data_IF_197576338206
#
_entry.id   IF_197576338206
#
_cell.length_a   1.000
_cell.length_b   1.000
_cell.length_c   1.000
_cell.angle_alpha   90.00
_cell.angle_beta   90.00
_cell.angle_gamma   90.00
#
_symmetry.space_group_name_H-M   'P 1'
#
loop_
_entity.id
_entity.type
_entity.pdbx_description
1 polymer ?
#
# COMPACT_ATOMS: atom_id res chain seq x y z
N UNK A 1 20.65 20.79 -18.12
CA UNK A 1 19.16 20.59 -17.90
C UNK A 1 19.70 20.15 -16.17
N UNK A 2 18.62 20.89 -15.35
CA UNK A 2 18.62 20.63 -13.84
C UNK A 2 18.14 19.43 -13.42
N UNK A 3 18.58 18.65 -12.74
CA UNK A 3 18.74 17.42 -12.46
C UNK A 3 17.19 17.05 -11.34
N UNK A 4 16.58 17.71 -11.95
CA UNK A 4 15.18 17.68 -10.96
C UNK A 4 14.78 16.37 -11.15
N UNK A 5 14.47 16.09 -9.62
CA UNK A 5 13.76 14.48 -9.42
C UNK A 5 12.56 14.40 -9.95
N UNK A 6 12.10 13.29 -10.69
CA UNK A 6 10.81 12.95 -11.80
C UNK A 6 9.81 13.12 -10.03
N UNK A 7 8.58 13.39 -10.80
CA UNK A 7 7.35 13.49 -9.53
C UNK A 7 7.10 12.14 -8.33
N UNK A 8 7.63 11.38 -9.51
CA UNK A 8 7.46 9.58 -8.96
C UNK A 8 8.22 10.05 -7.65
N UNK A 9 9.24 9.90 -7.66
CA UNK A 9 10.49 9.99 -6.78
C UNK A 9 9.97 11.36 -5.69
N UNK A 10 9.88 12.24 -5.98
CA UNK A 10 9.55 13.27 -5.02
C UNK A 10 8.40 12.60 -4.15
N UNK A 11 7.25 12.24 -4.67
CA UNK A 11 5.96 11.96 -4.19
C UNK A 11 6.57 10.48 -2.74
N UNK A 12 7.72 9.44 -3.32
CA UNK A 12 8.04 8.35 -2.63
C UNK A 12 8.85 8.79 -1.29
N UNK A 13 9.93 9.59 -1.39
CA UNK A 13 10.86 10.59 -0.47
C UNK A 13 10.21 11.12 0.17
N UNK A 14 8.92 11.87 0.14
CA UNK A 14 7.74 12.86 0.86
C UNK A 14 6.98 11.82 1.78
N UNK A 15 6.60 10.54 1.15
CA UNK A 15 5.55 9.26 2.24
C UNK A 15 6.75 8.61 3.11
N UNK A 16 7.96 8.39 2.56
CA UNK A 16 9.23 7.65 3.41
C UNK A 16 9.72 8.54 4.39
N UNK A 17 9.98 9.63 3.97
CA UNK A 17 10.08 10.81 5.27
C UNK A 17 9.04 10.55 6.07
N UNK A 18 7.71 10.64 5.86
CA UNK A 18 6.71 10.71 7.12
C UNK A 18 6.58 9.97 7.92
N UNK A 19 6.89 8.62 7.35
CA UNK A 19 7.12 7.25 7.54
C UNK A 19 8.41 7.23 8.99
N UNK A 20 9.69 7.52 8.79
CA UNK A 20 10.64 7.77 9.26
C UNK A 20 10.63 8.77 10.23
N UNK A 21 9.61 9.45 10.48
CA UNK A 21 9.41 10.36 11.47
C UNK A 21 8.35 9.58 12.67
N UNK A 22 7.86 9.03 12.33
CA UNK A 22 7.06 7.99 13.17
C UNK A 22 5.39 8.45 12.70
N UNK A 23 5.17 9.18 11.72
CA UNK A 23 4.02 9.59 11.67
C UNK A 23 3.20 8.48 10.97
N UNK A 24 1.99 8.59 11.37
CA UNK A 24 0.38 8.09 10.42
C UNK A 24 0.88 8.59 9.61
N UNK A 25 0.07 7.85 8.52
CA UNK A 25 0.04 8.49 6.83
C UNK A 25 -1.53 8.33 6.33
N UNK A 26 -2.21 9.31 6.50
CA UNK A 26 -3.85 9.66 5.77
C UNK A 26 -3.65 8.60 3.99
N UNK A 27 -4.81 7.27 4.35
CA UNK A 27 -4.64 7.20 3.01
C UNK A 27 -6.17 6.28 2.82
N UNK A 28 -6.45 5.58 1.70
CA UNK A 28 -7.57 5.04 1.51
C UNK A 28 -7.32 4.01 0.29
N UNK A 29 -7.97 3.24 0.06
CA UNK A 29 -8.05 2.23 -1.03
C UNK A 29 -8.80 2.53 -2.37
N UNK A 30 -8.41 2.57 -3.54
CA UNK A 30 -8.68 2.69 -5.02
C UNK A 30 -9.35 1.26 -5.37
N UNK A 31 -10.18 0.99 -5.81
CA UNK A 31 -10.79 -0.18 -5.85
C UNK A 31 -11.47 -0.42 -7.35
N UNK A 32 -12.08 0.86 -7.36
CA UNK A 32 -13.10 1.40 -8.78
C UNK A 32 -12.27 1.62 -10.02
N UNK A 33 -10.82 1.75 -9.99
CA UNK A 33 -9.93 2.21 -11.17
C UNK A 33 -10.02 3.33 -11.94
N UNK A 34 -10.91 4.26 -11.29
CA UNK A 34 -10.77 5.38 -11.67
C UNK A 34 -10.32 6.51 -11.23
N UNK A 35 -9.66 7.00 -12.39
CA UNK A 35 -8.52 8.57 -12.36
C UNK A 35 -9.14 9.49 -11.74
N UNK A 36 -10.23 10.16 -12.19
CA UNK A 36 -11.55 11.00 -11.76
C UNK A 36 -11.51 11.04 -10.16
N UNK A 37 -12.08 9.51 -9.66
CA UNK A 37 -12.44 9.51 -7.89
C UNK A 37 -10.51 9.68 -7.27
N UNK A 38 -9.42 9.10 -8.12
CA UNK A 38 -8.43 9.05 -7.55
C UNK A 38 -8.49 10.56 -7.03
N UNK A 39 -8.33 11.36 -8.25
CA UNK A 39 -8.31 13.09 -8.32
C UNK A 39 -9.24 13.64 -6.73
N UNK A 40 -10.33 12.74 -7.44
CA UNK A 40 -11.17 13.71 -5.82
C UNK A 40 -10.75 13.35 -4.46
N UNK A 41 -9.96 11.98 -4.24
CA UNK A 41 -9.65 11.33 -2.98
C UNK A 41 -8.69 12.46 -2.65
N UNK A 42 -7.24 12.55 -3.85
CA UNK A 42 -6.67 13.14 -3.53
C UNK A 42 -6.75 14.59 -3.16
N UNK A 43 -7.78 15.41 -3.63
CA UNK A 43 -8.19 16.51 -3.02
C UNK A 43 -8.22 16.98 -1.70
N UNK A 44 -9.20 15.72 -1.25
CA UNK A 44 -8.92 15.57 0.44
C UNK A 44 -7.94 15.66 1.00
N UNK A 45 -6.64 16.01 0.62
CA UNK A 45 -5.80 15.94 1.43
C UNK A 45 -4.77 14.32 1.75
N UNK A 46 -5.40 13.36 1.35
CA UNK A 46 -4.69 12.23 1.25
C UNK A 46 -2.99 12.10 1.21
N UNK A 47 -2.06 11.06 2.47
CA UNK A 47 -1.04 11.49 1.94
C UNK A 47 -0.96 9.98 0.75
N UNK A 48 -1.13 9.05 0.68
CA UNK A 48 -1.39 8.33 -0.09
C UNK A 48 -2.54 7.65 -0.85
N UNK A 49 -2.94 6.91 -2.07
CA UNK A 49 -3.92 6.26 -2.49
C UNK A 49 -3.37 4.94 -2.88
N UNK A 50 -3.84 4.11 -1.79
CA UNK A 50 -3.89 2.43 -2.27
C UNK A 50 -4.55 1.68 -3.65
N UNK A 51 -4.02 2.16 -4.03
CA UNK A 51 -4.33 1.08 -5.80
C UNK A 51 -4.38 -0.72 -5.97
N UNK A 52 -5.89 -1.08 -5.65
CA UNK A 52 -5.79 -2.47 -5.29
C UNK A 52 -5.50 -3.04 -7.18
N UNK A 53 -4.58 -3.98 -6.68
CA UNK A 53 -4.57 -4.73 -8.21
C UNK A 53 -4.79 -6.42 -7.86
N UNK A 54 -5.29 -6.48 -6.73
CA UNK A 54 -5.15 -8.17 -6.37
C UNK A 54 -6.86 -8.32 -6.70
N UNK A 55 -8.26 -7.23 -5.89
CA UNK A 55 -9.29 -7.36 -5.78
C UNK A 55 -9.53 -6.28 -6.81
N UNK A 56 -9.59 -5.39 -6.79
CA UNK A 56 -10.02 -3.72 -7.59
C UNK A 56 -9.87 -4.13 -8.84
N UNK A 57 -10.92 -3.26 -9.45
CA UNK A 57 -10.98 -3.14 -10.86
C UNK A 57 -9.27 -2.25 -11.69
N UNK A 58 -9.24 -3.37 -12.61
CA UNK A 58 -8.20 -2.53 -13.41
C UNK A 58 -6.98 -3.43 -13.37
N UNK A 59 -6.02 -3.23 -14.24
CA UNK A 59 -4.88 -3.29 -14.37
C UNK A 59 -3.78 -2.75 -14.30
N UNK A 60 -2.65 -2.71 -15.15
CA UNK A 60 -1.55 -1.74 -14.95
C UNK A 60 -1.72 -0.67 -15.89
N UNK A 61 -2.93 -0.55 -16.97
CA UNK A 61 -2.96 0.30 -17.59
C UNK A 61 -3.80 1.73 -16.28
N UNK A 62 -4.96 0.85 -15.84
CA UNK A 62 -6.17 1.72 -15.24
C UNK A 62 -4.83 2.55 -14.14
N UNK A 63 -3.37 1.82 -13.75
CA UNK A 63 -2.61 2.48 -12.43
C UNK A 63 -1.94 3.73 -12.96
N UNK A 64 -2.00 3.26 -14.32
CA UNK A 64 -1.00 4.03 -15.52
C UNK A 64 -1.61 5.41 -15.07
N UNK A 65 -3.17 5.61 -15.57
CA UNK A 65 -3.87 6.63 -15.49
C UNK A 65 -4.50 7.20 -14.12
N UNK A 66 -4.14 6.54 -13.42
CA UNK A 66 -4.20 7.01 -11.95
C UNK A 66 -3.20 7.74 -11.24
N UNK A 67 -1.58 7.32 -11.85
CA UNK A 67 -0.39 7.73 -11.62
C UNK A 67 -0.58 9.22 -12.34
N UNK A 68 -0.94 9.24 -13.42
CA UNK A 68 -1.05 10.43 -14.44
C UNK A 68 -1.70 11.52 -13.79
N UNK A 69 -3.13 11.07 -13.72
CA UNK A 69 -4.13 12.09 -13.14
C UNK A 69 -3.60 12.66 -11.65
N UNK A 70 -3.07 11.77 -10.72
CA UNK A 70 -2.57 11.96 -9.62
C UNK A 70 -1.15 13.09 -9.71
N UNK A 71 -0.79 13.70 -10.80
CA UNK A 71 0.96 13.78 -11.65
C UNK A 71 0.79 15.84 -10.44
N UNK A 72 -0.27 16.31 -10.26
CA UNK A 72 0.17 17.45 -9.32
C UNK A 72 -0.36 17.24 -7.89
N UNK A 73 -0.39 16.04 -7.59
CA UNK A 73 -0.73 16.09 -6.05
C UNK A 73 0.70 15.41 -5.28
N UNK A 74 0.80 15.47 -3.87
CA UNK A 74 1.52 14.87 -3.42
C UNK A 74 1.47 13.52 -2.85
N UNK A 75 0.04 13.19 -3.20
CA UNK A 75 -0.40 11.72 -2.70
C UNK A 75 0.19 10.55 -3.60
N UNK A 76 0.52 9.85 -2.83
CA UNK A 76 1.99 8.98 -3.09
C UNK A 76 1.25 7.57 -3.59
N UNK A 77 1.54 6.97 -4.39
CA UNK A 77 1.08 5.88 -4.79
C UNK A 77 1.18 4.73 -3.84
N UNK A 78 0.37 3.97 -3.60
CA UNK A 78 0.78 2.27 -3.08
C UNK A 78 0.03 1.66 -4.03
N UNK A 79 0.42 0.39 -4.21
CA UNK A 79 -0.13 -0.43 -4.90
C UNK A 79 0.07 -2.21 -4.18
N UNK A 80 -1.72 -2.07 -4.27
CA UNK A 80 -1.31 -3.86 -3.59
C UNK A 80 -1.10 -4.53 -5.49
N UNK A 81 0.04 -5.37 -5.30
CA UNK A 81 0.45 -6.28 -5.85
C UNK A 81 -0.60 -7.13 -6.17
N UNK A 82 -0.68 -7.84 -7.59
CA UNK A 82 -2.11 -8.87 -8.12
C UNK A 82 -1.22 -10.28 -7.32
N UNK A 83 0.02 -10.32 -7.55
CA UNK A 83 0.69 -11.28 -7.62
C UNK A 83 2.12 -11.42 -6.90
N UNK A 84 3.07 -12.47 -6.94
CA UNK A 84 4.37 -12.11 -6.35
C UNK A 84 5.47 -11.78 -7.31
N UNK A 85 4.84 -11.92 -8.72
CA UNK A 85 5.57 -12.15 -10.22
C UNK A 85 6.42 -11.05 -10.15
N UNK A 86 7.71 -11.52 -10.77
CA UNK A 86 8.73 -9.87 -10.91
C UNK A 86 8.01 -9.45 -12.19
N UNK A 87 7.26 -10.24 -13.28
CA UNK A 87 6.76 -9.04 -14.23
C UNK A 87 5.86 -7.92 -13.92
N UNK A 88 5.02 -8.37 -12.45
CA UNK A 88 3.96 -7.61 -12.07
C UNK A 88 4.57 -6.27 -11.39
N UNK A 89 5.76 -6.95 -10.29
CA UNK A 89 6.63 -6.09 -9.66
C UNK A 89 6.95 -5.16 -10.35
N UNK A 90 7.61 -5.19 -11.38
CA UNK A 90 8.35 -4.35 -12.25
C UNK A 90 7.41 -3.87 -13.31
N UNK A 91 6.59 -4.05 -13.42
CA UNK A 91 5.23 -3.18 -14.27
C UNK A 91 4.55 -2.61 -13.30
N UNK A 92 4.79 -2.63 -12.04
CA UNK A 92 3.37 -1.44 -11.09
C UNK A 92 4.80 -0.41 -10.94
N UNK A 93 5.87 -0.76 -10.78
CA UNK A 93 6.77 -0.11 -10.63
C UNK A 93 7.32 1.36 -11.71
N UNK A 94 6.95 0.39 -12.97
CA UNK A 94 7.82 1.02 -14.08
C UNK A 94 6.49 2.04 -14.43
N UNK A 95 5.07 2.20 -14.33
CA UNK A 95 4.23 2.63 -14.20
C UNK A 95 3.62 4.16 -13.11
N UNK A 96 4.98 4.19 -12.26
CA UNK A 96 4.95 5.04 -11.04
C UNK A 96 4.79 4.76 -9.91
N UNK A 97 4.49 3.59 -9.29
CA UNK A 97 4.27 3.18 -8.01
C UNK A 97 5.68 3.27 -6.89
N UNK A 98 5.00 4.09 -6.00
CA UNK A 98 6.06 4.46 -5.07
C UNK A 98 6.27 3.66 -3.99
N UNK A 99 5.26 2.94 -3.65
CA UNK A 99 5.16 1.96 -2.63
C UNK A 99 4.09 0.82 -3.15
N UNK A 100 5.00 -0.28 -2.66
CA UNK A 100 4.19 -1.63 -2.84
C UNK A 100 3.59 -2.48 -1.34
N UNK A 101 2.57 -2.82 -1.53
CA UNK A 101 1.79 -3.46 -0.62
C UNK A 101 1.89 -5.06 -1.36
N UNK A 102 2.63 -5.83 -0.79
CA UNK A 102 2.79 -7.32 -1.30
C UNK A 102 1.95 -8.04 -0.33
N UNK A 103 0.67 -9.20 -0.92
CA UNK A 103 -0.40 -9.84 -0.59
C UNK A 103 0.76 -11.14 -0.01
N UNK A 104 0.07 -11.77 0.87
CA UNK A 104 0.30 -13.79 1.28
C UNK A 104 1.43 -13.71 1.21
N UNK A 105 2.41 -13.26 1.88
CA UNK A 105 3.56 -13.72 1.98
C UNK A 105 4.05 -14.47 3.36
N UNK A 106 4.24 -15.38 3.00
CA UNK A 106 4.57 -16.79 3.76
C UNK A 106 5.98 -16.75 4.50
N UNK A 107 6.94 -15.88 3.94
CA UNK A 107 8.09 -16.52 4.10
C UNK A 107 8.88 -15.94 3.37
N UNK A 108 10.32 -15.71 4.69
CA UNK A 108 11.46 -14.73 3.99
C UNK A 108 11.58 -14.98 2.42
N UNK A 109 11.63 -16.27 2.03
CA UNK A 109 12.11 -16.40 0.54
C UNK A 109 11.42 -15.47 -0.29
N UNK A 110 9.99 -15.97 -0.25
CA UNK A 110 9.20 -15.17 -0.78
C UNK A 110 8.97 -13.76 -1.00
N UNK A 111 9.32 -12.87 0.41
CA UNK A 111 9.23 -11.61 0.28
C UNK A 111 11.10 -11.25 0.11
N UNK A 112 11.76 -11.83 0.15
CA UNK A 112 13.39 -11.79 -0.50
C UNK A 112 12.96 -11.93 -2.75
N UNK A 113 12.75 -12.86 -2.75
CA UNK A 113 12.18 -12.76 -4.19
C UNK A 113 11.63 -11.46 -4.94
N UNK A 114 10.40 -10.88 -4.01
CA UNK A 114 9.66 -9.31 -4.41
C UNK A 114 11.17 -8.34 -3.96
N UNK A 115 11.45 -8.38 -3.37
CA UNK A 115 12.50 -7.27 -2.81
C UNK A 115 13.76 -6.86 -4.18
N UNK A 116 14.30 -8.13 -4.21
CA UNK A 116 14.83 -8.10 -5.68
C UNK A 116 14.58 -8.40 -7.04
N UNK A 117 13.72 -8.41 -6.82
CA UNK A 117 12.49 -8.03 -8.29
C UNK A 117 12.31 -6.44 -8.55
N UNK A 118 12.30 -5.69 -7.03
CA UNK A 118 11.77 -4.13 -6.75
C UNK A 118 12.97 -3.55 -6.93
N UNK A 119 13.65 -3.84 -6.55
CA UNK A 119 15.10 -3.11 -6.60
C UNK A 119 15.99 -2.87 -8.14
N UNK A 120 16.53 -2.11 -8.35
CA UNK A 120 17.73 -1.73 -9.15
C UNK A 120 18.84 -2.34 -8.84
N UNK A 121 19.79 -2.70 -10.03
CA UNK A 121 21.05 -3.73 -9.56
C UNK A 121 21.76 -2.95 -8.77
N UNK A 122 22.74 -3.79 -7.65
CA UNK A 122 23.64 -3.27 -6.34
C UNK A 122 22.79 -3.75 -5.29
N UNK A 123 21.53 -3.72 -5.29
CA UNK A 123 20.13 -3.90 -4.40
C UNK A 123 19.19 -4.91 -4.75
N UNK A 124 19.17 -5.16 -5.74
CA UNK A 124 18.55 -6.15 -6.57
C UNK A 124 18.67 -6.52 -8.34
N UNK A 125 18.07 -6.79 -8.47
CA UNK A 125 17.53 -7.39 -9.65
C UNK A 125 16.57 -6.91 -11.25
N UNK A 126 15.58 -5.79 -10.77
CA UNK A 126 14.90 -5.46 -11.45
C UNK A 126 15.85 -4.57 -12.98
N UNK A 127 15.05 -5.58 -14.03
CA UNK A 127 15.42 -4.77 -15.47
C UNK A 127 15.26 -3.56 -15.17
N UNK A 128 16.22 -2.78 -16.29
CA UNK A 128 16.67 -1.37 -16.60
C UNK A 128 16.25 -0.82 -17.50
N UNK A 129 14.54 -0.11 -17.48
CA UNK A 129 14.38 0.58 -18.65
C UNK A 129 14.30 1.98 -18.74
N UNK A 130 14.85 2.74 -18.15
CA UNK A 130 14.33 4.07 -17.74
C UNK A 130 14.37 4.94 -18.70
N UNK A 131 14.39 4.60 -19.78
CA UNK A 131 14.74 5.39 -21.16
C UNK A 131 13.34 5.47 -21.62
N UNK A 132 12.41 4.94 -20.97
CA UNK A 132 11.22 4.50 -21.93
C UNK A 132 9.76 4.26 -21.15
N UNK A 133 10.09 4.29 -19.62
CA UNK A 133 9.15 4.23 -18.27
C UNK A 133 8.19 5.65 -18.00
N UNK A 134 7.08 5.23 -17.87
CA UNK A 134 6.67 6.46 -16.89
C UNK A 134 6.65 6.98 -15.95
N UNK A 135 7.85 6.21 -14.59
CA UNK A 135 7.73 6.62 -13.60
C UNK A 135 9.30 7.49 -13.73
N UNK A 136 10.37 7.05 -14.46
CA UNK A 136 11.43 7.81 -15.39
C UNK A 136 10.87 9.13 -16.24
N UNK A 137 9.94 9.76 -16.13
CA UNK A 137 9.24 10.76 -16.91
C UNK A 137 9.19 10.39 -18.69
N UNK A 138 9.01 9.33 -19.06
CA UNK A 138 9.41 8.90 -20.18
C UNK A 138 11.13 8.78 -20.94
N UNK A 139 11.58 8.80 -19.48
CA UNK A 139 13.33 8.56 -19.84
C UNK A 139 13.60 10.30 -20.17
N UNK A 140 12.89 11.22 -19.50
CA UNK A 140 13.34 12.56 -19.34
C UNK A 140 14.24 13.03 -18.11
N UNK A 141 13.88 11.85 -17.24
CA UNK A 141 14.60 12.07 -16.08
C UNK A 141 15.06 10.22 -15.63
N UNK A 142 15.66 10.12 -16.33
CA UNK A 142 15.82 8.38 -16.83
C UNK A 142 17.17 8.52 -15.51
N UNK A 143 18.49 9.34 -15.18
CA UNK A 143 19.79 8.86 -15.07
C UNK A 143 19.27 9.35 -13.10
N UNK A 144 18.08 10.40 -13.20
CA UNK A 144 17.98 10.62 -11.99
C UNK A 144 16.54 9.58 -10.93
N UNK A 145 16.19 9.11 -12.51
CA UNK A 145 15.48 8.08 -11.60
C UNK A 145 16.24 6.46 -11.42
N UNK A 146 16.94 6.12 -12.28
CA UNK A 146 17.75 5.53 -11.63
C UNK A 146 18.30 5.25 -10.44
N UNK A 147 19.51 6.22 -10.28
CA UNK A 147 20.34 6.43 -9.06
C UNK A 147 19.31 6.80 -7.75
N UNK A 148 17.95 6.93 -8.00
CA UNK A 148 17.19 7.30 -6.53
C UNK A 148 15.95 6.53 -6.33
N UNK A 149 15.70 5.84 -7.29
CA UNK A 149 14.37 4.62 -6.87
C UNK A 149 14.57 3.78 -6.00
N UNK A 150 15.29 2.96 -5.77
CA UNK A 150 15.99 2.27 -4.57
C UNK A 150 15.88 2.83 -2.79
N UNK A 151 15.60 4.05 -3.32
CA UNK A 151 15.70 5.19 -1.77
C UNK A 151 14.36 5.30 -1.39
N UNK A 152 13.73 5.59 -2.69
CA UNK A 152 12.59 6.18 -2.93
C UNK A 152 11.24 5.23 -2.75
N UNK A 153 11.65 3.74 -2.55
CA UNK A 153 10.60 2.58 -3.02
C UNK A 153 10.35 2.36 -1.49
N UNK A 154 8.75 2.23 -0.80
CA UNK A 154 8.97 1.18 0.03
C UNK A 154 8.13 0.49 0.06
N UNK A 155 8.40 -0.51 0.46
CA UNK A 155 7.63 -1.73 0.50
C UNK A 155 7.27 -2.70 1.72
N UNK A 156 5.87 -2.80 1.67
CA UNK A 156 5.53 -3.78 2.42
C UNK A 156 5.23 -4.97 2.43
N UNK A 157 5.28 -6.15 3.11
CA UNK A 157 4.79 -7.36 2.76
C UNK A 157 3.91 -7.21 3.77
N UNK A 158 2.19 -8.37 3.39
CA UNK A 158 1.00 -8.77 4.40
C UNK A 158 1.22 -10.13 4.75
N UNK A 159 1.36 -9.82 6.19
CA UNK A 159 0.73 -10.63 6.81
C UNK A 159 -0.01 -11.33 7.06
N UNK A 160 -0.69 -12.67 6.42
CA UNK A 160 -2.46 -13.16 5.95
C UNK A 160 -2.80 -14.26 6.53
N UNK A 161 -1.34 -15.52 7.24
CA UNK A 161 -1.67 -16.65 7.34
C UNK A 161 -0.96 -16.76 8.35
N UNK A 162 -1.37 -18.01 9.64
CA UNK A 162 -0.35 -18.52 10.65
C UNK A 162 1.29 -19.10 10.45
N UNK A 163 1.69 -19.23 8.82
CA UNK A 163 2.81 -19.61 8.35
C UNK A 163 3.93 -18.53 8.48
N UNK A 164 3.23 -17.22 8.05
CA UNK A 164 3.60 -15.96 8.08
C UNK A 164 3.40 -15.38 9.13
N UNK A 165 3.14 -15.94 10.01
CA UNK A 165 3.11 -15.43 11.87
C UNK A 165 4.32 -16.11 12.65
N UNK A 166 4.62 -17.83 11.94
CA UNK A 166 5.33 -18.04 12.26
C UNK A 166 6.73 -17.95 11.89
N UNK A 167 6.92 -17.16 10.61
CA UNK A 167 8.32 -17.05 9.83
C UNK A 167 8.28 -15.17 10.14
N UNK A 168 7.58 -15.02 11.09
CA UNK A 168 7.85 -13.52 11.48
C UNK A 168 9.13 -12.97 11.54
N UNK A 169 9.96 -13.21 11.85
CA UNK A 169 11.54 -12.86 12.82
C UNK A 169 12.18 -13.18 11.31
N UNK A 170 12.28 -14.03 10.40
CA UNK A 170 13.16 -13.97 9.92
C UNK A 170 12.58 -13.33 8.49
N UNK A 171 11.44 -13.25 8.03
CA UNK A 171 10.49 -11.82 6.90
C UNK A 171 11.33 -10.01 7.80
N UNK A 172 10.91 -10.22 8.97
CA UNK A 172 11.60 -8.72 10.13
C UNK A 172 13.04 -8.78 9.62
N UNK A 173 13.88 -9.72 9.35
CA UNK A 173 15.24 -9.83 9.26
C UNK A 173 15.79 -8.75 7.87
N UNK A 174 14.97 -8.75 6.91
CA UNK A 174 15.43 -8.76 5.54
C UNK A 174 15.50 -6.90 5.63
N UNK A 175 16.55 -6.84 5.61
CA UNK A 175 17.13 -5.39 5.71
C UNK A 175 16.58 -4.34 4.39
N UNK A 176 15.92 -4.83 2.99
CA UNK A 176 15.19 -3.41 2.28
C UNK A 176 14.00 -4.03 2.58
N UNK A 177 13.33 -4.28 3.78
CA UNK A 177 12.23 -4.70 4.18
C UNK A 177 11.65 -3.27 4.81
N UNK A 178 10.80 -1.89 4.36
CA UNK A 178 10.22 -1.35 5.19
C UNK A 178 9.64 -1.66 6.23
N UNK A 179 8.13 -2.43 5.93
CA UNK A 179 7.50 -2.74 6.88
C UNK A 179 6.77 -4.19 6.72
N UNK A 180 5.68 -4.10 7.64
CA UNK A 180 4.70 -5.31 7.08
C UNK A 180 3.07 -4.65 7.33
N UNK A 181 2.29 -5.43 7.06
CA UNK A 181 0.90 -5.34 6.62
C UNK A 181 0.26 -5.80 7.22
N UNK A 182 -0.91 -5.66 8.48
CA UNK A 182 -1.79 -7.24 8.34
C UNK A 182 -3.28 -6.94 7.67
N UNK A 183 -3.65 -7.81 6.92
CA UNK A 183 -5.28 -8.13 6.31
C UNK A 183 -5.53 -8.78 7.19
N UNK A 184 -6.60 -8.17 7.94
CA UNK A 184 -7.58 -8.91 9.38
C UNK A 184 -8.08 -10.20 8.87
N UNK A 185 -9.12 -9.68 7.76
CA UNK A 185 -10.26 -10.71 7.16
C UNK A 185 -9.09 -12.05 6.54
N UNK A 186 -8.09 -11.77 5.82
CA UNK A 186 -7.88 -13.02 5.08
C UNK A 186 -6.35 -13.70 6.67
N UNK A 187 -6.18 -13.23 7.71
CA UNK A 187 -5.58 -13.61 8.58
C UNK A 187 -6.13 -14.95 9.60
N UNK A 188 -7.59 -13.68 9.42
CA UNK A 188 -8.50 -14.39 10.41
C UNK A 188 -9.41 -16.13 9.51
N UNK A 189 -9.55 -15.62 8.43
CA UNK A 189 -10.02 -17.12 7.26
C UNK A 189 -9.09 -18.17 7.65
N UNK A 190 -7.47 -17.44 7.40
CA UNK A 190 -6.83 -18.65 7.33
C UNK A 190 -6.40 -19.33 8.93
N UNK A 191 -6.58 -18.64 9.40
CA UNK A 191 -6.68 -19.38 11.15
C UNK A 191 -8.33 -20.35 11.08
N UNK A 192 -9.08 -19.94 10.41
CA UNK A 192 -10.43 -21.10 10.66
C UNK A 192 -11.24 -20.26 11.54
N UNK A 193 -11.00 -18.39 11.25
CA UNK A 193 -11.62 -17.74 12.55
C UNK A 193 -12.51 -17.00 12.02
N UNK A 194 -12.83 -16.72 10.59
CA UNK A 194 -13.32 -15.86 9.05
C UNK A 194 -14.09 -14.59 10.38
N UNK A 195 -13.31 -13.38 10.20
CA UNK A 195 -14.23 -12.00 10.63
C UNK A 195 -14.36 -12.31 12.60
N UNK A 196 -13.58 -13.07 13.40
CA UNK A 196 -13.99 -13.37 14.64
C UNK A 196 -12.60 -12.79 15.43
N UNK A 197 -12.47 -11.43 15.24
CA UNK A 197 -11.53 -10.23 15.34
C UNK A 197 -11.06 -10.85 16.79
N UNK A 198 -12.25 -10.48 17.81
CA UNK A 198 -11.64 -10.70 19.14
C UNK A 198 -11.16 -11.97 19.67
N UNK A 199 -11.40 -13.58 19.03
CA UNK A 199 -11.19 -14.42 19.34
C UNK A 199 -9.27 -14.22 20.13
N UNK A 200 -9.48 -14.89 21.19
CA UNK A 200 -7.90 -15.24 21.91
C UNK A 200 -6.51 -15.26 20.79
N UNK A 201 -6.86 -16.05 19.92
CA UNK A 201 -5.99 -16.75 19.07
C UNK A 201 -5.86 -15.37 18.20
N UNK A 202 -6.33 -14.97 18.04
CA UNK A 202 -6.61 -14.07 16.11
C UNK A 202 -5.72 -12.97 17.10
N UNK A 203 -6.12 -12.23 18.28
CA UNK A 203 -5.64 -11.13 19.09
C UNK A 203 -4.16 -11.35 19.19
N UNK A 204 -3.86 -12.46 19.71
CA UNK A 204 -2.57 -12.82 19.96
C UNK A 204 -1.56 -13.15 18.45
N UNK A 205 -1.94 -14.08 17.60
CA UNK A 205 -1.62 -13.48 16.19
C UNK A 205 -0.96 -12.11 15.37
N UNK A 206 -2.20 -10.99 15.40
CA UNK A 206 -2.61 -9.80 15.13
C UNK A 206 -1.30 -9.15 16.21
N UNK A 207 -1.44 -8.78 17.58
CA UNK A 207 -0.31 -8.67 18.39
C UNK A 207 0.98 -9.05 18.18
N UNK A 208 1.43 -10.46 17.86
CA UNK A 208 2.63 -10.53 17.49
C UNK A 208 3.19 -9.98 16.90
N UNK A 209 2.19 -9.93 15.74
CA UNK A 209 3.12 -9.45 14.21
C UNK A 209 3.32 -7.68 14.68
N UNK A 210 2.04 -7.05 14.77
CA UNK A 210 2.30 -5.62 15.67
C UNK A 210 3.12 -5.30 16.50
N UNK A 211 3.71 -6.29 17.39
CA UNK A 211 4.59 -5.86 18.56
C UNK A 211 6.14 -5.65 18.04
N UNK A 212 6.46 -7.10 16.70
CA UNK A 212 7.44 -7.53 16.47
C UNK A 212 7.39 -6.89 15.08
N UNK A 213 6.93 -5.99 14.77
CA UNK A 213 7.20 -4.94 13.61
C UNK A 213 7.78 -3.93 14.22
N UNK A 214 7.29 -3.20 15.23
CA UNK A 214 7.30 -2.34 16.00
C UNK A 214 9.35 -2.44 16.47
N UNK A 215 9.28 -3.42 17.51
CA UNK A 215 10.05 -4.06 17.89
C UNK A 215 11.62 -3.94 16.89
N UNK A 216 11.18 -4.56 15.63
CA UNK A 216 12.09 -4.22 14.34
C UNK A 216 12.23 -3.11 14.17
N UNK A 217 11.70 -1.95 14.54
CA UNK A 217 12.29 -0.64 14.10
C UNK A 217 11.57 -0.38 12.24
N UNK A 218 10.42 -1.32 12.20
CA UNK A 218 9.45 -1.00 11.12
C UNK A 218 8.15 -0.54 11.16
N UNK A 219 7.95 -0.43 9.88
CA UNK A 219 6.31 0.28 9.50
C UNK A 219 5.55 -0.47 9.77
N UNK A 220 4.36 -0.57 10.58
CA UNK A 220 3.15 -1.45 10.75
C UNK A 220 2.44 -0.59 10.03
N UNK A 221 1.27 -1.32 9.41
CA UNK A 221 0.04 -1.11 8.59
C UNK A 221 -0.92 -2.27 9.11
N UNK A 222 -2.58 -2.16 8.82
CA UNK A 222 -3.38 -2.90 9.03
C UNK A 222 -4.92 -2.29 8.64
N UNK A 223 -5.47 -3.24 8.23
CA UNK A 223 -6.89 -2.63 8.15
C UNK A 223 -7.65 -2.56 9.04
N UNK A 224 -8.42 -1.19 9.63
CA UNK A 224 -9.78 -1.51 10.73
C UNK A 224 -10.31 -2.89 10.60
N UNK A 225 -11.14 -3.19 11.27
CA UNK A 225 -11.65 -3.94 11.78
C UNK A 225 -12.39 -4.19 13.28
N UNK A 226 -13.86 -4.58 13.18
CA UNK A 226 -14.31 -4.28 14.48
C UNK A 226 -13.18 -4.92 15.71
N UNK A 227 -13.56 -3.95 17.25
CA UNK A 227 -12.80 -4.36 17.41
C UNK A 227 -10.70 -4.23 17.63
N UNK A 228 -10.29 -3.22 16.55
CA UNK A 228 -9.29 -2.69 15.28
C UNK A 228 -9.75 -1.53 15.05
N UNK A 229 -10.10 -0.45 15.86
CA UNK A 229 -10.13 0.82 15.18
C UNK A 229 -8.94 1.65 15.20
N UNK A 230 -9.39 1.82 13.80
CA UNK A 230 -7.72 3.17 13.27
C UNK A 230 -7.69 4.23 14.43
N UNK A 231 -8.37 4.98 15.28
CA UNK A 231 -7.65 5.63 16.48
C UNK A 231 -6.94 4.58 17.20
N UNK A 232 -7.30 3.56 17.58
CA UNK A 232 -6.63 2.43 18.26
C UNK A 232 -5.30 1.88 17.96
N UNK A 233 -5.12 1.67 16.50
CA UNK A 233 -4.35 1.04 15.80
C UNK A 233 -3.22 2.45 15.84
N UNK A 234 -3.25 3.73 15.67
CA UNK A 234 -2.29 4.74 15.42
C UNK A 234 -1.91 5.49 16.61
N UNK A 235 -2.72 5.04 17.89
CA UNK A 235 -2.28 5.15 18.86
C UNK A 235 -1.25 4.40 19.60
N UNK A 236 -1.46 2.79 18.95
CA UNK A 236 -0.44 1.70 19.42
C UNK A 236 0.83 2.20 18.62
N UNK A 237 1.18 3.06 17.47
CA UNK A 237 2.05 3.17 16.87
C UNK A 237 1.88 2.77 15.06
N UNK A 238 0.99 2.17 14.75
CA UNK A 238 0.26 1.93 13.31
C UNK A 238 0.94 3.13 12.76
N UNK A 239 1.37 3.16 11.10
CA UNK A 239 1.65 3.86 10.49
C UNK A 239 0.73 3.78 9.00
N UNK A 240 0.52 2.83 8.43
CA UNK A 240 -0.28 2.48 7.88
C UNK A 240 -1.58 2.03 8.14
N UNK A 241 -2.90 2.75 8.12
CA UNK A 241 -4.10 2.71 8.48
C UNK A 241 -5.29 3.69 7.20
N UNK A 242 -4.96 2.63 6.89
CA UNK A 242 -6.49 3.05 5.36
C UNK A 242 -7.51 2.87 5.81
N UNK A 243 -8.59 4.37 6.15
CA UNK A 243 -9.73 4.57 6.16
C UNK A 243 -10.98 4.40 5.47
N UNK A 244 -10.60 3.66 4.97
CA UNK A 244 -11.60 3.02 3.65
C UNK A 244 -11.40 2.97 2.35
N UNK A 245 -12.24 3.09 1.38
CA UNK A 245 -12.08 2.71 0.42
C UNK A 245 -13.21 3.94 -0.62
N UNK A 246 -12.90 3.67 -2.08
CA UNK A 246 -13.40 4.97 -2.99
C UNK A 246 -14.83 4.36 -2.90
N UNK A 247 -15.24 2.87 -2.91
CA UNK A 247 -16.04 2.28 -3.07
C UNK A 247 -17.19 2.22 -1.60
N UNK A 248 -16.48 2.04 -0.75
CA UNK A 248 -17.52 2.41 0.57
C UNK A 248 -18.04 4.09 1.21
N UNK A 249 -16.85 4.51 0.42
CA UNK A 249 -17.37 6.47 0.42
C UNK A 249 -18.51 6.54 -0.28
N UNK A 250 -18.69 6.25 -1.65
CA UNK A 250 -19.30 6.45 -2.46
C UNK A 250 -21.13 5.65 -2.12
N UNK A 251 -20.71 4.35 -1.74
CA UNK A 251 -22.13 3.65 -1.47
C UNK A 251 -22.30 4.19 0.04
N UNK A 252 -21.57 4.71 0.76
CA UNK A 252 -22.20 5.46 2.36
C UNK A 252 -22.76 6.34 1.78
N UNK A 253 -22.62 7.72 0.87
CA UNK A 253 -22.68 8.63 0.83
C UNK A 253 -24.45 8.98 0.03
N UNK A 254 -24.44 7.85 -1.30
CA UNK A 254 -25.71 7.77 -1.36
C UNK A 254 -26.46 6.29 -0.75
N UNK A 255 -26.59 5.65 0.35
CA UNK A 255 -27.05 5.34 1.45
C UNK A 255 -27.82 6.13 2.25
N UNK A 256 -26.74 7.46 2.56
CA UNK A 256 -27.34 8.96 3.31
C UNK A 256 -28.47 9.66 2.99
N UNK A 257 -28.07 9.38 1.26
CA UNK A 257 -29.01 10.49 0.53
C UNK A 257 -30.30 10.02 0.49
N UNK A 258 -30.59 8.62 -0.05
CA UNK A 258 -31.52 7.99 0.12
C UNK A 258 -32.25 8.13 1.50
N UNK A 259 -31.61 7.76 3.02
CA UNK A 259 -31.87 7.88 3.75
C UNK A 259 -32.44 9.18 4.24
N UNK A 260 -31.90 10.56 3.64
CA UNK A 260 -32.19 11.56 4.32
C UNK A 260 -33.66 11.85 3.70
N UNK A 261 -33.95 11.26 2.07
CA UNK A 261 -35.06 11.33 1.35
C UNK A 261 -36.09 11.09 1.90
N UNK A 262 -36.15 9.12 2.72
CA UNK A 262 -37.17 9.15 2.94
C UNK A 262 -37.70 9.62 4.37
N UNK A 263 -37.09 10.02 5.36
CA UNK A 263 -37.27 11.12 6.35
C UNK A 263 -37.94 12.16 6.14
N UNK A 264 -37.55 12.83 5.05
CA UNK A 264 -38.35 14.12 4.90
C UNK A 264 -39.77 13.38 3.89
N UNK A 265 -40.09 12.62 3.82
CA UNK A 265 -41.21 11.84 3.47
C UNK A 265 -41.36 11.21 2.25
N UNK A 266 -40.11 11.20 1.45
CA UNK A 266 -40.24 11.10 -0.09
C UNK A 266 -40.05 9.54 -0.08
N UNK A 267 -40.33 8.86 -0.95
CA UNK A 267 -40.60 7.83 -1.96
C UNK A 267 -39.11 7.08 -2.14
N UNK A 268 -38.64 5.96 -1.81
CA UNK A 268 -37.28 5.49 -2.80
C UNK A 268 -37.23 4.34 -3.29
#
# INVERSE_FOLDING_TARGET
>A
MTDTLPRTLQKGRIFKQKLAEGRAVSGAWSTLGSPEVACLMARAGLDYLLVDLEHGRGGIDGLAAQVQALAGFDTAVMVRLPDHDTGSVKRCLDAGANCLLVPQVDNAEMAARVLEAALFPGAGRRGVAVGAIQAADWGYAADSYYTHANDALTVLMQIESPEAVANLDAILALSRLDGLFVGPNDLSATMGLFRQFEAPAFREAFDKVFDSTLAAGKVFGALPAPGLALEALVQRGAQVVPGGSDQTMLRGGAQALVAGLKAAGGTA
#
